data_IF_722830468748
#
_entry.id   IF_722830468748
#
_cell.length_a   1.000
_cell.length_b   1.000
_cell.length_c   1.000
_cell.angle_alpha   90.00
_cell.angle_beta   90.00
_cell.angle_gamma   90.00
#
_symmetry.space_group_name_H-M   'P 1'
#
loop_
_entity.id
_entity.type
_entity.pdbx_description
1 polymer ?
#
# COMPACT_ATOMS: atom_id res chain seq x y z
N UNK A 1 10.35 -25.43 -4.32
CA UNK A 1 9.27 -25.98 -4.17
C UNK A 1 8.78 -25.60 -2.36
N UNK A 2 8.63 -24.73 -1.89
CA UNK A 2 7.90 -24.44 -0.49
C UNK A 2 7.87 -25.91 0.22
N UNK A 3 8.18 -26.12 1.45
CA UNK A 3 7.75 -26.89 2.44
C UNK A 3 6.34 -26.88 3.00
N UNK A 4 5.28 -27.49 3.17
CA UNK A 4 4.56 -27.66 3.75
C UNK A 4 4.06 -26.60 4.71
N UNK A 5 5.11 -26.68 5.73
CA UNK A 5 5.59 -25.87 7.23
C UNK A 5 5.56 -24.30 6.73
N UNK A 6 6.61 -24.14 5.22
CA UNK A 6 6.46 -22.72 5.16
C UNK A 6 5.15 -22.15 4.33
N UNK A 7 4.69 -23.27 3.75
CA UNK A 7 3.15 -22.83 2.62
C UNK A 7 2.25 -22.25 4.12
N UNK A 8 2.11 -23.46 4.99
CA UNK A 8 1.45 -22.80 6.23
C UNK A 8 1.66 -21.65 7.07
N UNK A 9 2.94 -21.49 7.02
CA UNK A 9 3.47 -20.02 7.81
C UNK A 9 3.32 -18.87 6.86
N UNK A 10 3.40 -18.77 4.91
CA UNK A 10 2.90 -17.72 4.75
C UNK A 10 1.28 -17.54 4.60
N UNK A 11 0.43 -18.54 4.67
CA UNK A 11 -0.79 -18.75 4.39
C UNK A 11 -1.62 -18.13 5.72
N UNK A 12 -0.99 -18.40 7.08
CA UNK A 12 -1.16 -17.73 8.50
C UNK A 12 -0.57 -15.77 8.10
N UNK A 13 0.34 -15.67 7.67
CA UNK A 13 1.16 -14.62 7.40
C UNK A 13 -0.13 -13.85 6.82
N UNK A 14 -0.17 -13.91 5.67
CA UNK A 14 -1.37 -13.42 4.55
C UNK A 14 -2.78 -13.27 5.16
N UNK A 15 -3.50 -14.75 5.86
CA UNK A 15 -4.74 -14.04 6.88
C UNK A 15 -4.33 -12.71 7.91
N UNK A 16 -3.07 -13.24 8.56
CA UNK A 16 -2.76 -11.93 9.56
C UNK A 16 -2.92 -10.58 9.24
N UNK A 17 -2.07 -10.24 7.88
CA UNK A 17 -2.02 -9.19 7.07
C UNK A 17 -3.32 -8.50 6.53
N UNK A 18 -4.14 -9.15 5.73
CA UNK A 18 -5.31 -9.59 5.20
C UNK A 18 -6.43 -8.87 6.15
N UNK A 19 -6.93 -9.41 7.00
CA UNK A 19 -7.84 -9.31 8.64
C UNK A 19 -7.20 -7.86 9.18
N UNK A 20 -6.16 -7.89 9.28
CA UNK A 20 -5.79 -6.18 10.07
C UNK A 20 -5.95 -5.32 9.35
N UNK A 21 -5.53 -5.09 7.89
CA UNK A 21 -6.06 -4.18 6.96
C UNK A 21 -7.26 -4.23 6.60
N UNK A 22 -7.93 -4.89 6.50
CA UNK A 22 -9.39 -4.88 6.66
C UNK A 22 -10.37 -3.85 7.63
N UNK A 23 -9.82 -4.42 9.04
CA UNK A 23 -10.53 -3.95 10.44
C UNK A 23 -9.71 -2.77 10.46
N UNK A 24 -8.59 -1.55 10.12
CA UNK A 24 -7.88 -1.00 10.71
C UNK A 24 -7.39 0.04 9.75
N UNK A 25 -7.33 -0.37 8.26
CA UNK A 25 -6.83 0.27 7.48
C UNK A 25 -5.16 0.54 7.70
N UNK A 26 -4.78 1.75 7.12
CA UNK A 26 -3.48 2.26 7.00
C UNK A 26 -2.92 1.75 5.85
N UNK A 27 -1.12 2.30 5.98
CA UNK A 27 -0.28 2.44 5.16
C UNK A 27 0.52 0.77 5.31
N UNK A 28 1.22 0.79 4.48
CA UNK A 28 1.78 -0.86 4.18
C UNK A 28 3.02 -0.44 5.60
N UNK A 29 3.41 0.54 5.83
CA UNK A 29 4.59 0.93 6.85
C UNK A 29 3.82 0.73 8.20
N UNK A 30 2.95 1.26 8.29
CA UNK A 30 2.40 1.10 9.53
C UNK A 30 1.44 -0.12 9.93
N UNK A 31 0.88 -1.08 8.97
CA UNK A 31 0.65 -2.53 9.18
C UNK A 31 1.68 -2.93 9.50
N UNK A 32 2.69 -2.89 8.71
CA UNK A 32 4.19 -3.48 8.73
C UNK A 32 4.78 -3.39 10.51
N UNK A 33 4.68 -2.36 11.35
CA UNK A 33 5.24 -1.80 12.07
C UNK A 33 4.18 -2.99 13.36
N UNK A 34 2.49 -2.64 13.01
CA UNK A 34 1.87 -3.10 14.31
C UNK A 34 2.15 -5.04 13.86
N UNK A 35 2.47 -5.25 13.00
CA UNK A 35 2.58 -7.34 12.38
C UNK A 35 4.00 -7.77 12.99
N UNK A 36 4.87 -6.72 13.15
CA UNK A 36 6.10 -7.03 12.95
C UNK A 36 7.03 -7.58 11.71
N UNK A 37 6.17 -6.85 10.84
CA UNK A 37 6.07 -7.27 9.09
C UNK A 37 7.10 -6.01 8.34
N UNK A 38 7.97 -6.69 6.80
CA UNK A 38 8.16 -5.26 5.98
C UNK A 38 7.48 -4.91 5.49
N UNK A 39 6.89 -3.48 5.43
CA UNK A 39 6.30 -2.91 4.23
C UNK A 39 6.38 -3.73 2.98
N UNK A 40 7.10 -4.49 2.28
CA UNK A 40 7.17 -4.94 1.07
C UNK A 40 6.17 -6.64 1.29
N UNK A 41 6.70 -6.96 2.38
CA UNK A 41 6.11 -8.45 2.72
C UNK A 41 4.58 -8.33 2.78
N UNK A 42 3.86 -6.86 3.84
CA UNK A 42 2.44 -6.64 3.75
C UNK A 42 2.12 -6.58 2.66
N UNK A 43 2.79 -5.63 1.57
CA UNK A 43 2.21 -5.28 0.50
C UNK A 43 1.86 -6.70 -0.26
N UNK A 44 3.12 -8.04 -0.58
CA UNK A 44 3.15 -9.02 -1.21
C UNK A 44 1.91 -9.86 -0.62
N UNK A 45 1.80 -9.75 0.79
CA UNK A 45 0.57 -10.95 1.46
C UNK A 45 -1.13 -10.07 0.98
N UNK A 46 -0.97 -8.91 1.01
CA UNK A 46 -2.69 -8.37 0.55
C UNK A 46 -2.46 -8.26 -0.90
N UNK A 47 -1.44 -8.53 -1.77
CA UNK A 47 -1.74 -8.87 -2.82
C UNK A 47 -2.09 -10.75 -3.48
N UNK A 48 -1.92 -11.25 -2.24
CA UNK A 48 -1.97 -12.81 -2.47
C UNK A 48 -3.54 -13.21 -2.98
N UNK A 49 -3.91 -13.08 -4.08
CA UNK A 49 -5.39 -13.24 -4.55
C UNK A 49 -6.24 -14.86 -3.93
N UNK A 50 -4.93 -15.55 -4.73
CA UNK A 50 -5.43 -17.38 -4.41
C UNK A 50 -6.11 -17.41 -2.91
N UNK A 51 -5.18 -16.99 -1.60
CA UNK A 51 -5.43 -17.45 -0.52
C UNK A 51 -6.19 -16.41 -0.07
N UNK A 52 -6.79 -15.25 0.10
CA UNK A 52 -7.41 -14.45 0.21
C UNK A 52 -8.64 -14.94 0.17
N UNK A 53 -8.95 -15.24 -1.61
CA UNK A 53 -10.10 -15.58 -1.76
C UNK A 53 -10.62 -16.83 -1.30
N UNK A 54 -9.45 -17.89 -1.15
CA UNK A 54 -9.82 -19.08 -0.74
C UNK A 54 -10.34 -19.28 1.10
N UNK A 55 -9.77 -18.27 1.60
CA UNK A 55 -10.15 -18.49 3.00
C UNK A 55 -10.45 -17.26 3.55
N UNK A 56 -10.86 -15.81 3.01
CA UNK A 56 -12.03 -15.03 3.21
C UNK A 56 -12.98 -14.48 2.09
N UNK A 57 -13.15 -15.16 1.29
CA UNK A 57 -14.04 -14.65 -0.41
C UNK A 57 -13.65 -13.91 -0.63
N UNK A 58 -14.01 -13.64 -2.05
CA UNK A 58 -14.02 -12.94 -3.04
C UNK A 58 -14.36 -11.18 -2.71
N UNK A 59 -15.25 -11.01 -2.20
CA UNK A 59 -15.93 -9.91 -1.72
C UNK A 59 -14.63 -9.39 -0.60
N UNK A 60 -13.92 -9.66 0.41
CA UNK A 60 -12.66 -9.39 1.16
C UNK A 60 -11.72 -9.20 0.29
N UNK A 61 -11.30 -9.81 -0.99
CA UNK A 61 -10.24 -8.89 -2.02
C UNK A 61 -10.33 -7.80 -2.50
N UNK A 62 -12.26 -7.70 -2.90
CA UNK A 62 -12.25 -6.96 -3.92
C UNK A 62 -12.08 -5.92 -3.03
N UNK A 63 -12.51 -5.83 -1.49
CA UNK A 63 -12.61 -4.54 -0.42
C UNK A 63 -11.02 -4.15 -0.55
N UNK A 64 -10.29 -5.25 -0.19
CA UNK A 64 -8.89 -4.88 -0.18
C UNK A 64 -7.93 -4.35 -1.07
N UNK A 65 -8.48 -4.42 -2.25
CA UNK A 65 -8.13 -3.73 -3.32
C UNK A 65 -8.77 -2.80 -4.01
N UNK A 66 -9.73 -2.25 -3.05
CA UNK A 66 -10.52 -0.82 -3.54
C UNK A 66 -10.23 -0.21 -2.47
N UNK A 67 -9.72 -0.41 -1.26
CA UNK A 67 -8.83 0.48 0.06
C UNK A 67 -7.42 0.49 -0.52
N UNK A 68 -6.63 -0.55 -1.19
CA UNK A 68 -5.34 -0.39 -1.60
C UNK A 68 -5.33 0.87 -2.67
N UNK A 69 -6.46 0.78 -3.70
CA UNK A 69 -6.57 1.73 -4.58
C UNK A 69 -6.73 3.69 -4.27
N UNK A 70 -7.42 3.63 -2.94
CA UNK A 70 -7.68 5.06 -2.30
C UNK A 70 -6.55 5.32 -1.06
N UNK A 71 -5.94 4.15 -0.85
CA UNK A 71 -4.48 4.47 0.05
C UNK A 71 -3.33 5.06 -1.34
N UNK A 72 -3.53 4.87 -2.26
CA UNK A 72 -2.56 4.86 -3.35
C UNK A 72 -2.77 6.55 -3.68
N UNK A 73 -4.39 6.81 -4.11
CA UNK A 73 -4.83 8.29 -4.70
C UNK A 73 -4.66 9.28 -3.51
N UNK A 74 -5.06 8.74 -2.33
CA UNK A 74 -4.11 9.72 -0.63
C UNK A 74 -2.70 10.17 -1.03
N UNK A 75 -2.17 8.99 -1.33
CA UNK A 75 -0.57 8.91 -1.49
C UNK A 75 -0.15 10.59 -2.17
N UNK A 76 -1.11 9.70 -3.41
CA UNK A 76 -0.16 11.20 -5.10
C UNK A 76 -0.52 12.09 -4.08
N UNK A 77 -1.93 12.62 -3.62
CA UNK A 77 -2.17 13.83 -3.28
C UNK A 77 -1.59 14.60 -2.35
N UNK A 78 -1.12 13.65 -1.42
CA UNK A 78 0.02 14.46 -0.14
C UNK A 78 1.37 14.42 -0.66
N UNK A 79 1.39 13.39 -1.71
CA UNK A 79 3.15 13.70 -2.47
C UNK A 79 2.98 14.96 -3.14
N UNK A 80 1.75 15.17 -3.97
CA UNK A 80 1.93 16.90 -5.00
C UNK A 80 2.13 18.14 -3.80
N UNK A 81 1.08 17.80 -2.88
CA UNK A 81 0.99 18.46 -1.56
C UNK A 81 1.91 19.20 -1.05
N UNK A 82 3.14 17.71 -0.51
CA UNK A 82 4.61 17.76 0.07
C UNK A 82 5.48 18.74 -1.12
N UNK A 83 5.39 18.14 -2.49
CA UNK A 83 5.93 18.40 -3.19
C UNK A 83 6.24 20.23 -3.18
N UNK A 84 4.81 20.31 -3.62
CA UNK A 84 4.60 22.33 -3.60
C UNK A 84 5.03 23.11 -2.41
N UNK A 85 4.99 22.28 -1.13
CA UNK A 85 5.07 22.68 0.06
C UNK A 85 6.73 23.40 -0.28
N UNK A 86 7.48 22.12 -0.72
CA UNK A 86 9.13 22.14 -0.51
C UNK A 86 9.96 22.55 -1.45
N UNK A 87 9.21 22.83 -2.91
CA UNK A 87 9.84 23.21 -3.85
C UNK A 87 9.11 24.68 -4.35
N UNK A 88 9.88 25.63 -5.21
CA UNK A 88 9.87 26.86 -6.00
C UNK A 88 9.74 26.37 -7.54
N UNK A 89 8.81 26.53 -8.25
CA UNK A 89 8.10 26.14 -9.02
C UNK A 89 8.87 27.16 -10.58
N UNK A 90 9.80 26.86 -10.92
CA UNK A 90 9.95 27.93 -12.27
C UNK A 90 9.23 27.67 -13.74
N UNK A 91 8.76 29.07 -14.17
CA UNK A 91 7.95 29.27 -15.21
C UNK A 91 9.08 30.04 -16.30
N UNK A 92 8.62 29.53 -17.27
CA UNK A 92 8.49 30.03 -18.80
C UNK A 92 8.15 32.02 -18.44
N UNK A 93 8.59 32.35 -19.81
CA UNK A 93 7.96 34.20 -19.76
C UNK A 93 6.12 34.01 -20.20
N UNK A 94 5.94 32.71 -20.46
CA UNK A 94 4.02 32.39 -20.70
C UNK A 94 3.53 32.08 -19.70
N UNK A 95 4.48 32.09 -18.91
CA UNK A 95 4.12 31.14 -17.19
C UNK A 95 3.97 29.97 -17.26
N UNK A 96 4.31 28.80 -18.36
CA UNK A 96 4.39 27.47 -18.38
C UNK A 96 5.47 26.74 -17.85
N UNK A 97 5.18 25.78 -16.96
CA UNK A 97 5.96 25.08 -15.68
C UNK A 97 7.23 24.86 -16.78
N UNK A 98 8.63 25.51 -16.18
CA UNK A 98 9.77 24.68 -16.57
C UNK A 98 10.66 23.69 -16.13
N UNK A 99 10.27 23.91 -14.61
CA UNK A 99 10.67 23.03 -13.54
C UNK A 99 10.70 23.64 -12.39
N UNK A 100 11.46 22.57 -11.61
CA UNK A 100 11.25 23.24 -9.73
C UNK A 100 12.72 23.31 -9.02
N UNK A 101 12.83 23.90 -8.36
CA UNK A 101 14.23 23.67 -7.30
C UNK A 101 13.49 23.80 -5.93
N UNK A 102 14.13 23.44 -4.99
CA UNK A 102 14.15 23.15 -4.07
C UNK A 102 14.49 24.22 -2.77
N UNK A 103 13.26 24.54 -1.96
CA UNK A 103 13.49 25.95 -1.52
C UNK A 103 14.41 25.58 -0.13
#
# INVERSE_FOLDING_TARGET
MLSEDQQKRKTANVLKAARYFLAHGGSMIEIGKALNMSSSSVQRYLNDEQTIKTYLGTECFDEIQRKLLENKKEGLVRGGKNYAKNNEFTKDELGRFTGSRRK
#
